data_IF_519162725451
#
_entry.id   IF_519162725451
#
_cell.length_a   1.000
_cell.length_b   1.000
_cell.length_c   1.000
_cell.angle_alpha   90.00
_cell.angle_beta   90.00
_cell.angle_gamma   90.00
#
_symmetry.space_group_name_H-M   'P 1'
#
loop_
_entity.id
_entity.type
_entity.pdbx_description
1 polymer ?
#
# COMPACT_ATOMS: atom_id res chain seq x y z
N UNK A 1 1.88 22.17 -5.86
CA UNK A 1 1.39 20.66 -7.07
C UNK A 1 2.30 19.69 -7.47
N UNK A 2 3.60 20.70 -7.74
CA UNK A 2 4.90 19.49 -8.14
C UNK A 2 5.89 18.89 -7.34
N UNK A 3 5.50 19.35 -6.29
CA UNK A 3 6.06 18.48 -4.76
C UNK A 3 5.60 17.48 -4.25
N UNK A 4 4.35 17.44 -4.31
CA UNK A 4 3.01 16.11 -4.02
C UNK A 4 3.26 15.23 -5.49
N UNK A 5 3.30 15.87 -6.39
CA UNK A 5 3.35 14.47 -7.54
C UNK A 5 4.94 13.92 -7.70
N UNK A 6 5.73 14.81 -6.96
CA UNK A 6 7.05 14.47 -6.98
C UNK A 6 7.50 13.27 -5.49
N UNK A 7 6.79 13.81 -4.64
CA UNK A 7 6.43 12.70 -3.43
C UNK A 7 5.72 12.01 -3.65
N UNK A 8 4.70 11.60 -4.19
CA UNK A 8 3.87 11.00 -4.94
C UNK A 8 4.48 9.50 -5.57
N UNK A 9 5.12 10.52 -6.71
CA UNK A 9 6.41 9.58 -7.83
C UNK A 9 7.30 8.62 -6.76
N UNK A 10 7.95 9.55 -6.18
CA UNK A 10 9.30 8.96 -5.14
C UNK A 10 8.23 8.29 -4.50
N UNK A 11 7.38 7.90 -3.92
CA UNK A 11 6.79 7.25 -3.09
C UNK A 11 6.37 5.88 -3.99
N UNK A 12 5.96 5.90 -5.04
CA UNK A 12 5.54 4.91 -5.80
C UNK A 12 6.72 4.22 -6.61
N UNK A 13 8.12 4.38 -5.94
CA UNK A 13 9.51 3.91 -6.72
C UNK A 13 9.68 3.21 -5.39
N UNK A 14 9.39 3.42 -4.63
CA UNK A 14 10.10 2.82 -3.51
C UNK A 14 8.95 1.48 -3.00
N UNK A 15 7.93 1.98 -3.24
CA UNK A 15 6.71 0.66 -2.91
C UNK A 15 6.96 -0.12 -4.08
N UNK A 16 7.42 -0.17 -4.87
CA UNK A 16 7.24 -0.48 -5.95
C UNK A 16 8.41 -1.97 -5.83
N UNK A 17 9.60 -1.20 -5.48
CA UNK A 17 10.59 -1.94 -5.43
C UNK A 17 10.99 -2.71 -4.14
N UNK A 18 10.24 -2.25 -2.97
CA UNK A 18 9.77 -3.28 -1.75
C UNK A 18 8.94 -4.41 -2.15
N UNK A 19 8.24 -4.06 -3.08
CA UNK A 19 7.41 -5.17 -3.67
C UNK A 19 7.85 -5.97 -4.66
N UNK A 20 9.11 -5.92 -4.79
CA UNK A 20 9.70 -6.64 -6.01
C UNK A 20 11.00 -7.65 -5.09
N UNK A 21 10.85 -6.89 -3.96
CA UNK A 21 12.28 -7.36 -3.12
C UNK A 21 11.68 -8.33 -1.96
N UNK A 22 10.07 -8.46 -1.68
CA UNK A 22 9.56 -9.40 -0.51
C UNK A 22 9.27 -10.77 -1.94
N UNK A 23 9.05 -11.87 -1.24
CA UNK A 23 8.59 -12.82 -2.02
C UNK A 23 6.96 -12.74 -1.68
N UNK A 24 6.49 -12.88 -2.93
CA UNK A 24 4.65 -12.85 -2.88
C UNK A 24 4.43 -12.93 -1.77
N UNK A 25 4.58 -14.57 -1.38
CA UNK A 25 3.48 -16.26 -0.56
C UNK A 25 4.25 -14.98 0.98
N UNK A 26 5.47 -14.50 1.18
CA UNK A 26 5.84 -13.90 2.60
C UNK A 26 5.60 -12.31 2.69
N UNK A 27 5.53 -11.26 1.67
CA UNK A 27 5.22 -10.06 2.02
C UNK A 27 3.91 -9.72 2.52
N UNK A 28 2.63 -10.08 2.88
CA UNK A 28 1.86 -10.05 3.35
C UNK A 28 0.94 -11.17 4.25
N UNK A 29 1.38 -12.46 3.87
CA UNK A 29 0.99 -13.74 4.98
C UNK A 29 0.57 -13.25 6.45
N UNK A 30 2.02 -12.70 7.15
CA UNK A 30 2.16 -12.07 8.90
C UNK A 30 0.53 -11.53 8.78
N UNK A 31 0.38 -10.12 7.53
CA UNK A 31 -0.56 -9.72 8.21
C UNK A 31 -1.93 -10.23 8.35
N UNK A 32 -2.19 -11.06 7.43
CA UNK A 32 -3.51 -12.47 7.52
C UNK A 32 -3.46 -13.34 9.03
N UNK A 33 -2.14 -13.74 9.31
CA UNK A 33 -2.26 -14.84 10.24
C UNK A 33 -2.45 -13.83 11.71
N UNK A 34 -2.11 -12.71 11.70
CA UNK A 34 -2.22 -11.79 12.51
C UNK A 34 -3.40 -10.81 12.62
N UNK A 35 -4.83 -11.73 11.84
CA UNK A 35 -5.92 -10.91 11.82
C UNK A 35 -5.90 -9.81 10.70
N UNK A 36 -5.06 -9.01 10.74
CA UNK A 36 -5.17 -7.54 9.60
C UNK A 36 -5.35 -8.14 7.89
N UNK A 37 -6.32 -8.66 7.99
CA UNK A 37 -6.71 -9.15 6.04
C UNK A 37 -6.99 -8.06 5.16
N UNK A 38 -8.01 -6.73 6.04
CA UNK A 38 -8.07 -5.85 5.28
C UNK A 38 -6.30 -4.67 4.79
N UNK A 39 -5.61 -4.87 6.11
CA UNK A 39 -4.70 -4.57 5.24
C UNK A 39 -3.76 -5.08 4.57
N UNK A 40 -3.78 -6.37 4.35
CA UNK A 40 -3.17 -7.24 3.50
C UNK A 40 -3.79 -7.12 2.44
N UNK A 41 -4.80 -6.97 2.04
CA UNK A 41 -5.68 -6.88 0.67
C UNK A 41 -4.86 -5.33 0.36
N UNK A 42 -5.01 -4.53 1.39
CA UNK A 42 -5.05 -2.52 0.76
C UNK A 42 -3.07 -2.75 0.53
N UNK A 43 -2.65 -3.69 1.20
CA UNK A 43 -0.83 -3.46 0.79
C UNK A 43 -0.75 -4.20 -0.58
N UNK A 44 -1.45 -4.92 -0.93
CA UNK A 44 -1.23 -5.90 -1.87
C UNK A 44 -1.58 -5.40 -3.26
N UNK A 45 -2.86 -4.06 -2.88
CA UNK A 45 -3.38 -3.38 -4.27
C UNK A 45 -2.73 -2.28 -4.16
N UNK A 46 -2.06 -2.01 -3.20
CA UNK A 46 -0.91 -0.49 -3.47
C UNK A 46 0.60 -1.33 -4.22
N UNK A 47 1.12 -2.56 -3.75
CA UNK A 47 1.91 -2.80 -4.27
C UNK A 47 1.95 -2.83 -6.24
N UNK A 48 0.87 -3.58 -6.39
CA UNK A 48 0.33 -4.25 -7.67
C UNK A 48 0.01 -2.72 -8.25
N UNK A 49 -0.52 -1.24 -8.02
CA UNK A 49 -0.20 -0.27 -8.50
C UNK A 49 0.82 0.60 -8.65
N UNK A 50 1.64 0.51 -7.95
CA UNK A 50 2.97 0.84 -8.23
C UNK A 50 4.05 -0.02 -9.34
N UNK A 51 3.47 -1.07 -8.95
CA UNK A 51 4.12 -2.06 -9.93
C UNK A 51 3.76 -1.41 -11.25
N UNK A 52 2.50 -1.06 -11.36
CA UNK A 52 1.68 -1.16 -12.79
C UNK A 52 2.64 -0.59 -14.21
N UNK A 53 2.70 -1.34 -14.71
CA UNK A 53 2.93 -1.40 -16.48
C UNK A 53 2.21 -0.98 -17.49
N UNK A 54 1.33 -0.17 -17.60
CA UNK A 54 0.54 -0.46 -18.67
C UNK A 54 1.26 -0.53 -20.10
N UNK A 55 0.15 -1.36 -21.14
CA UNK A 55 0.78 -1.41 -22.82
C UNK A 55 -0.18 -0.72 -23.66
N UNK A 56 -0.09 0.12 -24.61
CA UNK A 56 -0.89 0.39 -25.35
C UNK A 56 -1.29 -0.74 -26.32
N UNK A 57 -1.96 -1.15 -27.74
CA UNK A 57 -2.36 -2.19 -28.63
C UNK A 57 -0.86 -2.25 -29.23
N UNK A 58 0.13 -1.57 -29.23
CA UNK A 58 1.28 -2.01 -30.15
C UNK A 58 2.08 -2.33 -28.92
N UNK A 59 2.16 -2.96 -27.20
CA UNK A 59 2.67 -3.46 -26.73
C UNK A 59 4.05 -2.41 -26.28
N UNK A 60 3.64 -0.96 -26.32
CA UNK A 60 4.39 0.18 -25.94
C UNK A 60 3.84 0.40 -24.55
N UNK A 61 4.89 1.01 -23.78
CA UNK A 61 4.28 1.51 -22.29
C UNK A 61 3.59 2.64 -22.37
N UNK A 62 2.57 3.13 -21.55
CA UNK A 62 1.76 3.61 -21.73
C UNK A 62 2.11 4.23 -20.21
N UNK A 63 1.74 5.69 -20.04
CA UNK A 63 1.63 6.30 -18.56
C UNK A 63 0.48 5.64 -17.68
N UNK A 64 1.12 5.32 -16.86
CA UNK A 64 -0.14 4.62 -15.61
C UNK A 64 -0.71 5.86 -15.13
N UNK A 65 -2.02 5.60 -15.14
CA UNK A 65 -3.14 6.98 -14.58
C UNK A 65 -2.73 7.02 -12.72
N UNK A 66 -2.22 8.44 -12.84
CA UNK A 66 -1.44 9.11 -11.55
C UNK A 66 -2.38 8.81 -10.27
N UNK A 67 -4.25 8.70 -11.09
CA UNK A 67 -4.58 8.87 -9.60
C UNK A 67 -5.14 7.45 -8.96
N UNK A 68 -5.19 6.37 -9.75
CA UNK A 68 -4.98 4.92 -9.53
C UNK A 68 -4.29 4.67 -8.23
N UNK A 69 -3.16 5.07 -8.48
CA UNK A 69 -1.46 5.10 -7.05
C UNK A 69 -2.28 5.96 -6.17
N UNK A 70 -2.66 7.40 -6.38
CA UNK A 70 -3.22 8.13 -5.31
C UNK A 70 -4.43 7.56 -4.57
N UNK A 71 -5.46 6.98 -4.89
CA UNK A 71 -6.02 6.21 -4.46
C UNK A 71 -5.60 4.63 -3.33
N UNK A 72 -5.22 4.28 -4.14
CA UNK A 72 -4.51 3.02 -3.43
C UNK A 72 -3.65 3.28 -2.32
N UNK A 73 -2.73 4.20 -2.35
CA UNK A 73 -1.79 4.97 -1.48
C UNK A 73 -2.58 5.43 -0.76
N UNK A 74 -3.80 6.50 -0.99
CA UNK A 74 -4.54 6.90 0.80
C UNK A 74 -5.51 6.01 1.08
N UNK A 75 -5.42 4.84 0.73
CA UNK A 75 -6.16 4.02 1.22
C UNK A 75 -5.83 3.28 2.35
N UNK A 76 -4.62 2.65 1.44
CA UNK A 76 -3.66 2.29 2.73
C UNK A 76 -3.35 2.84 4.11
N UNK A 77 -3.44 4.40 3.59
CA UNK A 77 -2.48 5.39 4.79
C UNK A 77 -3.51 5.68 5.43
N UNK A 78 -4.62 5.45 5.55
CA UNK A 78 -6.47 5.63 6.10
C UNK A 78 -6.39 4.54 7.22
N UNK A 79 -6.42 3.27 6.23
CA UNK A 79 -6.42 2.58 6.90
C UNK A 79 -5.17 2.10 8.58
N UNK A 80 -4.00 1.85 7.69
CA UNK A 80 -2.62 2.39 9.02
C UNK A 80 -3.06 3.31 10.11
N UNK A 81 -3.75 4.16 9.65
CA UNK A 81 -3.53 5.31 10.72
C UNK A 81 -5.16 5.10 11.44
N UNK A 82 -5.65 4.67 11.40
CA UNK A 82 -6.96 4.11 11.88
C UNK A 82 -6.58 2.92 12.69
N UNK A 83 -5.95 1.61 12.33
CA UNK A 83 -5.05 0.36 12.99
C UNK A 83 -4.37 0.51 13.97
N UNK A 84 -3.59 2.04 13.79
CA UNK A 84 -3.00 2.54 15.07
C UNK A 84 -3.42 3.04 16.16
N UNK A 85 -4.75 3.65 15.66
CA UNK A 85 -5.44 4.26 17.01
C UNK A 85 -6.65 3.50 17.95
N UNK A 86 -6.58 2.10 16.74
CA UNK A 86 -7.20 1.34 17.62
C UNK A 86 -6.44 0.18 18.39
N UNK A 87 -5.29 0.29 18.06
CA UNK A 87 -4.24 -0.78 18.75
C UNK A 87 -3.92 0.04 20.19
N UNK A 88 -3.43 1.33 19.96
CA UNK A 88 -2.91 2.38 21.15
C UNK A 88 -4.55 1.96 21.95
N UNK A 89 -5.90 2.74 21.64
CA UNK A 89 -6.76 2.13 22.42
C UNK A 89 -6.95 0.81 22.93
N UNK A 90 -6.79 -0.13 22.24
CA UNK A 90 -6.47 -1.36 23.46
C UNK A 90 -5.64 -1.73 24.02
N UNK A 91 -4.37 -1.04 23.79
CA UNK A 91 -3.21 -1.21 24.91
C UNK A 91 -3.59 -0.54 25.93
N UNK A 92 -4.57 0.49 26.07
CA UNK A 92 -4.96 1.11 27.67
C UNK A 92 -6.26 0.33 28.18
N UNK A 93 -7.58 0.26 27.49
CA UNK A 93 -8.56 -0.86 27.69
C UNK A 93 -7.80 -2.28 28.36
N UNK A 94 -6.73 -2.82 27.66
CA UNK A 94 -6.16 -4.03 28.57
C UNK A 94 -5.23 -3.79 29.67
N UNK A 95 -5.13 -2.46 30.14
CA UNK A 95 -4.30 -2.45 31.53
C UNK A 95 -5.59 -2.09 32.40
N UNK A 96 -6.67 -1.97 32.47
CA UNK A 96 -7.69 -2.06 33.11
C UNK A 96 -8.64 -3.18 34.01
N UNK A 97 -7.96 -4.77 33.67
CA UNK A 97 -8.22 -5.89 33.91
C UNK A 97 -7.34 -6.62 34.69
#
# INVERSE_FOLDING_TARGET
RRLLESGVAGGRRAVAEAARTADPRTAYGPLRRAGFTTAAELATALAAEADRRPRDVFGRLTDPSPEAYARSWLAASMYLAAAERSLVAASWAGGEG
#
